data_IF_871724264994
#
_entry.id   IF_871724264994
#
_cell.length_a   1.000
_cell.length_b   1.000
_cell.length_c   1.000
_cell.angle_alpha   90.00
_cell.angle_beta   90.00
_cell.angle_gamma   90.00
#
_symmetry.space_group_name_H-M   'P 1'
#
loop_
_entity.id
_entity.type
_entity.pdbx_description
1 polymer ?
#
# COMPACT_ATOMS: atom_id res chain seq x y z
N UNK A 1 22.00 64.14 37.30
CA UNK A 1 23.01 63.22 36.42
C UNK A 1 22.23 62.37 35.32
N UNK A 2 23.26 63.05 34.43
CA UNK A 2 23.01 62.41 33.06
C UNK A 2 23.67 62.67 32.16
N UNK A 3 24.16 61.46 32.31
CA UNK A 3 25.74 61.29 30.79
C UNK A 3 25.35 60.03 30.75
N UNK A 4 24.52 60.43 29.08
CA UNK A 4 24.36 59.04 28.07
C UNK A 4 25.12 59.62 26.93
N UNK A 5 25.87 59.16 26.23
CA UNK A 5 26.69 59.39 24.98
C UNK A 5 25.77 59.65 24.09
N UNK A 6 25.62 60.80 23.34
CA UNK A 6 25.26 60.98 21.79
C UNK A 6 26.49 60.53 21.29
N UNK A 7 27.17 59.40 20.47
CA UNK A 7 28.12 59.27 19.60
C UNK A 7 27.35 59.77 18.45
N UNK A 8 28.36 60.97 18.13
CA UNK A 8 28.03 62.08 16.62
C UNK A 8 28.29 60.78 15.38
N UNK A 9 27.53 60.23 14.72
CA UNK A 9 27.82 59.75 13.34
C UNK A 9 28.50 61.12 12.73
N UNK A 10 29.55 61.19 12.31
CA UNK A 10 29.86 62.22 11.59
C UNK A 10 29.73 61.49 10.17
N UNK A 11 29.06 62.43 9.43
CA UNK A 11 28.35 62.36 7.84
C UNK A 11 29.65 62.43 7.25
N UNK A 12 30.43 61.73 6.73
CA UNK A 12 31.53 61.78 5.92
C UNK A 12 30.87 61.58 4.21
N UNK A 13 31.01 63.19 3.81
CA UNK A 13 30.67 63.35 2.34
C UNK A 13 32.02 62.76 1.64
N UNK A 14 31.22 61.73 0.81
CA UNK A 14 32.18 61.22 0.11
C UNK A 14 32.01 61.97 -1.37
N UNK A 15 33.40 62.81 -2.02
CA UNK A 15 33.10 63.12 -3.29
C UNK A 15 33.23 61.98 -4.34
N UNK A 16 32.15 61.38 -5.20
CA UNK A 16 32.68 60.42 -6.18
C UNK A 16 32.78 61.36 -7.42
N UNK A 17 34.29 60.45 -7.34
CA UNK A 17 35.20 60.76 -8.72
C UNK A 17 34.72 60.23 -9.86
N UNK A 18 34.05 60.61 -10.82
CA UNK A 18 33.99 59.64 -11.97
C UNK A 18 35.17 59.68 -12.73
N UNK A 19 35.33 58.10 -12.75
CA UNK A 19 36.24 57.92 -13.90
C UNK A 19 35.92 55.92 -13.47
N UNK A 20 35.46 55.70 -14.95
CA UNK A 20 35.29 54.11 -15.73
C UNK A 20 34.17 53.64 -14.69
N UNK A 21 33.19 53.57 -15.32
CA UNK A 21 31.95 53.00 -14.49
C UNK A 21 32.06 51.16 -15.21
N UNK A 22 33.28 50.65 -14.84
CA UNK A 22 32.99 48.73 -15.16
C UNK A 22 32.37 48.33 -14.12
N UNK A 23 32.01 48.52 -12.81
CA UNK A 23 32.34 48.16 -11.38
C UNK A 23 30.37 47.13 -11.31
N UNK A 24 29.79 48.01 -11.65
CA UNK A 24 28.33 47.67 -11.86
C UNK A 24 27.72 46.32 -12.44
N UNK A 25 28.22 46.54 -13.66
CA UNK A 25 28.26 45.52 -15.17
C UNK A 25 28.58 44.80 -14.53
N UNK A 26 29.60 44.39 -14.12
CA UNK A 26 30.90 43.30 -13.19
C UNK A 26 29.80 42.31 -11.95
N UNK A 27 29.35 43.54 -10.83
CA UNK A 27 28.43 42.88 -10.53
C UNK A 27 27.49 42.19 -10.74
N UNK A 28 26.68 42.45 -11.96
CA UNK A 28 25.53 42.04 -12.10
C UNK A 28 25.62 40.66 -12.77
N UNK A 29 26.63 40.75 -14.07
CA UNK A 29 26.92 39.12 -14.66
C UNK A 29 27.44 38.18 -13.67
N UNK A 30 28.45 38.91 -12.52
CA UNK A 30 28.53 37.48 -11.72
C UNK A 30 27.54 37.07 -10.32
N UNK A 31 26.29 38.01 -10.46
CA UNK A 31 25.33 38.19 -9.80
C UNK A 31 24.38 36.84 -10.99
N UNK A 32 24.14 37.31 -11.56
CA UNK A 32 23.55 36.34 -13.03
C UNK A 32 23.79 35.11 -13.00
N UNK A 33 25.08 34.74 -13.12
CA UNK A 33 26.10 33.44 -12.99
C UNK A 33 25.65 32.76 -11.68
N UNK A 34 25.92 33.48 -10.55
CA UNK A 34 26.04 32.65 -9.26
C UNK A 34 24.03 32.55 -8.98
N UNK A 35 23.53 33.10 -9.28
CA UNK A 35 22.13 32.69 -9.80
C UNK A 35 21.31 31.59 -10.39
N UNK A 36 22.14 31.80 -11.61
CA UNK A 36 21.83 30.41 -12.70
C UNK A 36 21.99 29.07 -11.90
N UNK A 37 23.18 29.25 -11.71
CA UNK A 37 23.91 27.95 -10.46
C UNK A 37 23.00 27.77 -9.05
N UNK A 38 22.76 28.61 -8.52
CA UNK A 38 22.08 28.34 -7.45
C UNK A 38 20.34 27.62 -7.74
N UNK A 39 19.61 28.14 -8.67
CA UNK A 39 18.93 27.84 -9.31
C UNK A 39 18.66 26.18 -10.06
N UNK A 40 19.76 26.20 -10.51
CA UNK A 40 19.96 24.74 -11.07
C UNK A 40 19.85 23.28 -9.55
N UNK A 41 21.18 24.23 -8.69
CA UNK A 41 21.20 23.33 -7.04
C UNK A 41 19.67 22.74 -6.62
N UNK A 42 18.65 24.04 -6.74
CA UNK A 42 17.52 24.24 -6.20
C UNK A 42 16.68 22.92 -6.70
N UNK A 43 16.51 22.92 -7.95
CA UNK A 43 16.00 22.20 -8.66
C UNK A 43 16.51 20.87 -8.51
N UNK A 44 17.89 20.35 -8.47
CA UNK A 44 18.50 19.08 -7.87
C UNK A 44 17.78 18.69 -6.54
N UNK A 45 18.20 19.34 -5.78
CA UNK A 45 17.55 19.47 -4.28
C UNK A 45 16.04 19.14 -4.26
N UNK A 46 15.17 19.36 -4.91
CA UNK A 46 13.50 19.21 -4.57
C UNK A 46 13.35 18.22 -5.11
N UNK A 47 14.05 17.98 -6.35
CA UNK A 47 13.49 16.12 -6.69
C UNK A 47 14.63 15.03 -5.41
N UNK A 48 15.65 15.47 -5.02
CA UNK A 48 16.47 14.62 -4.37
C UNK A 48 15.36 14.24 -2.98
N UNK A 49 14.90 15.57 -2.46
CA UNK A 49 13.96 15.58 -1.59
C UNK A 49 12.75 14.78 -1.53
N UNK A 50 12.07 15.13 -2.38
CA UNK A 50 11.28 14.32 -3.34
C UNK A 50 11.11 12.63 -2.94
N UNK A 51 12.11 12.40 -3.89
CA UNK A 51 12.63 10.81 -4.22
C UNK A 51 13.22 10.04 -2.26
N UNK A 52 13.67 10.86 -2.07
CA UNK A 52 13.75 10.56 -0.76
C UNK A 52 12.47 10.16 0.31
N UNK A 53 11.99 11.00 0.33
CA UNK A 53 10.61 10.68 1.22
C UNK A 53 9.82 9.54 0.06
N UNK A 54 9.56 9.34 -0.88
CA UNK A 54 8.81 8.37 -1.54
C UNK A 54 9.48 7.33 -1.41
N UNK A 55 10.74 7.23 -1.12
CA UNK A 55 12.14 5.82 -1.00
C UNK A 55 11.63 5.54 0.45
N UNK A 56 11.48 6.33 1.47
CA UNK A 56 11.03 6.02 2.57
C UNK A 56 9.24 5.36 2.96
N UNK A 57 8.33 6.18 2.39
CA UNK A 57 7.29 5.53 2.20
C UNK A 57 6.64 4.55 1.37
N UNK A 58 7.94 4.25 0.63
CA UNK A 58 8.03 2.82 -0.47
C UNK A 58 8.07 1.85 1.01
N UNK A 59 9.25 1.83 1.94
CA UNK A 59 9.55 0.77 2.76
C UNK A 59 8.32 0.58 3.65
N UNK A 60 7.14 1.66 4.51
CA UNK A 60 6.11 1.30 4.71
C UNK A 60 5.18 0.55 3.81
N UNK A 61 5.20 1.01 2.77
CA UNK A 61 4.16 0.48 2.09
C UNK A 61 4.49 -1.24 1.99
N UNK A 62 5.97 -1.50 1.62
CA UNK A 62 6.51 -3.20 1.32
C UNK A 62 6.69 -3.36 2.81
N UNK A 63 6.70 -3.33 4.05
CA UNK A 63 6.47 -3.56 5.11
C UNK A 63 5.34 -4.50 5.09
N UNK A 64 3.90 -3.50 4.93
CA UNK A 64 2.77 -3.77 5.53
C UNK A 64 2.16 -4.76 4.45
N UNK A 65 3.28 -4.73 3.00
CA UNK A 65 2.68 -5.73 2.16
C UNK A 65 3.28 -7.05 2.62
N UNK A 66 4.71 -7.51 2.96
CA UNK A 66 4.98 -8.36 3.66
C UNK A 66 4.55 -9.06 5.15
N UNK A 67 4.05 -7.79 5.75
CA UNK A 67 3.55 -8.74 7.05
C UNK A 67 2.22 -9.06 6.30
N UNK A 68 1.55 -8.61 5.88
CA UNK A 68 -0.01 -9.36 5.35
C UNK A 68 0.42 -10.64 4.79
N UNK A 69 0.91 -10.88 3.79
CA UNK A 69 1.47 -11.58 3.26
C UNK A 69 2.01 -13.06 4.31
N UNK A 70 3.00 -12.91 4.83
CA UNK A 70 3.57 -13.57 5.85
C UNK A 70 2.13 -13.87 6.86
N UNK A 71 1.12 -13.12 7.40
CA UNK A 71 0.05 -13.62 7.95
C UNK A 71 -0.83 -14.60 7.32
N UNK A 72 -1.16 -14.61 6.11
CA UNK A 72 -1.96 -15.40 4.78
C UNK A 72 -1.06 -16.86 5.00
N UNK A 73 0.16 -16.68 4.84
CA UNK A 73 1.09 -17.63 4.88
C UNK A 73 0.83 -18.96 5.93
N UNK A 74 1.07 -18.13 6.80
CA UNK A 74 0.95 -18.98 8.42
C UNK A 74 -0.37 -19.40 8.69
N UNK A 75 -1.24 -19.29 8.68
CA UNK A 75 -2.44 -19.06 8.71
C UNK A 75 -3.23 -20.06 7.35
N UNK A 76 -2.76 -20.63 6.25
CA UNK A 76 -2.74 -21.34 5.16
C UNK A 76 -1.62 -22.39 5.33
N UNK A 77 -0.20 -22.54 5.65
CA UNK A 77 0.41 -23.44 5.76
C UNK A 77 1.01 -24.10 6.96
N UNK A 78 1.05 -22.82 7.68
CA UNK A 78 1.88 -23.26 9.08
C UNK A 78 1.36 -23.90 10.20
N UNK A 79 -0.40 -23.22 9.94
CA UNK A 79 -1.27 -23.56 11.06
C UNK A 79 -1.18 -24.75 11.68
N UNK A 80 -1.24 -25.39 12.80
CA UNK A 80 -0.99 -27.19 13.29
C UNK A 80 -2.86 -27.29 13.16
N UNK A 81 -3.59 -26.66 12.72
CA UNK A 81 -5.29 -27.00 12.94
C UNK A 81 -5.87 -27.24 11.52
N UNK A 82 -4.82 -26.79 10.60
CA UNK A 82 -5.35 -26.88 9.19
C UNK A 82 -5.45 -25.35 8.82
N UNK A 83 -5.34 -25.46 7.31
CA UNK A 83 -5.82 -24.07 6.09
C UNK A 83 -7.07 -23.36 6.81
N UNK A 84 -7.03 -22.31 7.19
CA UNK A 84 -8.07 -21.34 7.27
C UNK A 84 -9.03 -20.48 6.00
N UNK A 85 -8.43 -20.67 4.85
CA UNK A 85 -8.76 -20.79 3.48
C UNK A 85 -9.13 -21.76 2.45
N UNK A 86 -9.27 -22.64 2.75
CA UNK A 86 -9.87 -23.17 2.38
C UNK A 86 -10.99 -22.85 0.50
N UNK A 87 -10.61 -24.03 -0.24
CA UNK A 87 -12.04 -23.69 -1.09
C UNK A 87 -12.78 -24.29 -0.97
N UNK A 88 -12.99 -25.00 0.12
CA UNK A 88 -14.38 -25.57 0.02
C UNK A 88 -15.37 -25.12 1.01
N UNK A 89 -14.56 -23.90 2.02
CA UNK A 89 -15.18 -23.49 3.19
C UNK A 89 -15.49 -22.18 3.13
N UNK A 90 -15.58 -21.94 2.41
CA UNK A 90 -16.19 -20.38 1.61
C UNK A 90 -17.47 -20.64 2.05
N UNK A 91 -17.99 -20.16 3.30
CA UNK A 91 -19.41 -20.45 3.77
C UNK A 91 -20.01 -18.91 3.51
N UNK A 92 -20.82 -19.06 2.82
CA UNK A 92 -21.63 -17.45 3.10
C UNK A 92 -21.32 -16.32 3.89
N UNK A 93 -20.21 -15.81 3.09
CA UNK A 93 -19.99 -13.93 4.11
C UNK A 93 -19.52 -14.45 5.17
N UNK A 94 -18.84 -15.82 5.99
CA UNK A 94 -18.68 -15.84 7.05
C UNK A 94 -17.19 -15.60 7.68
N UNK A 95 -16.83 -14.42 8.15
CA UNK A 95 -15.37 -14.80 8.52
C UNK A 95 -14.51 -15.83 8.86
N UNK A 96 -13.37 -15.80 8.63
CA UNK A 96 -12.37 -16.98 9.09
C UNK A 96 -12.87 -17.20 10.54
N UNK A 97 -12.28 -17.96 10.95
CA UNK A 97 -12.42 -18.95 12.41
C UNK A 97 -12.44 -17.78 13.35
N UNK A 98 -12.32 -17.89 14.51
CA UNK A 98 -12.35 -17.20 15.61
C UNK A 98 -11.37 -16.80 15.84
N UNK A 99 -10.66 -16.11 16.24
CA UNK A 99 -8.95 -15.62 16.60
C UNK A 99 -8.41 -15.64 15.72
N UNK A 100 -8.36 -15.72 14.44
CA UNK A 100 -7.60 -15.72 12.66
C UNK A 100 -6.93 -13.83 13.36
N UNK A 101 -5.75 -14.07 14.05
CA UNK A 101 -5.23 -12.63 13.96
C UNK A 101 -3.71 -12.15 13.19
N UNK A 102 -3.65 -10.88 12.08
CA UNK A 102 -2.86 -10.61 11.60
C UNK A 102 -2.59 -8.80 12.33
N UNK A 103 -1.47 -9.05 13.29
CA UNK A 103 -0.61 -7.60 14.01
C UNK A 103 -2.33 -7.69 15.38
N UNK A 104 -2.62 -6.62 14.74
CA UNK A 104 -3.69 -6.28 16.01
C UNK A 104 -5.10 -6.60 15.31
N UNK A 105 -4.90 -7.27 13.98
CA UNK A 105 -6.76 -7.24 13.39
C UNK A 105 -7.10 -8.53 13.08
N UNK A 106 -8.12 -8.94 14.26
CA UNK A 106 -8.58 -9.86 14.09
C UNK A 106 -9.41 -10.06 12.82
N UNK A 107 -9.40 -10.50 11.61
CA UNK A 107 -9.99 -11.56 10.69
C UNK A 107 -11.32 -12.48 10.82
N UNK A 108 -11.76 -11.95 11.81
CA UNK A 108 -13.38 -12.62 12.44
C UNK A 108 -13.97 -11.68 12.53
N UNK A 109 -13.72 -10.18 12.70
CA UNK A 109 -14.59 -8.84 13.34
C UNK A 109 -14.41 -8.28 12.05
N UNK A 110 -15.36 -7.26 12.12
CA UNK A 110 -16.09 -6.64 11.04
C UNK A 110 -15.25 -5.21 11.23
N UNK A 111 -13.78 -5.20 11.72
CA UNK A 111 -12.42 -4.41 11.93
C UNK A 111 -11.94 -4.73 10.10
N UNK A 112 -12.03 -6.03 9.94
CA UNK A 112 -10.86 -6.65 8.81
C UNK A 112 -11.63 -6.49 7.44
N UNK A 113 -12.88 -5.75 7.27
CA UNK A 113 -13.33 -5.60 6.32
C UNK A 113 -13.02 -6.69 4.66
N UNK A 114 -13.63 -7.71 4.62
CA UNK A 114 -13.78 -8.76 4.04
C UNK A 114 -14.61 -9.46 3.12
N UNK A 115 -14.34 -9.84 1.75
CA UNK A 115 -15.24 -10.40 0.71
C UNK A 115 -14.55 -11.52 0.03
N UNK A 116 -15.38 -12.30 -0.50
CA UNK A 116 -15.31 -13.40 -0.95
C UNK A 116 -16.41 -13.94 -1.89
N UNK A 117 -15.50 -14.51 -2.85
CA UNK A 117 -16.72 -14.84 -4.59
C UNK A 117 -15.46 -15.66 -4.74
N UNK A 118 -16.66 -16.70 -5.35
CA UNK A 118 -16.79 -17.83 -6.26
C UNK A 118 -17.15 -17.67 -7.99
N UNK A 119 -15.89 -17.91 -8.73
CA UNK A 119 -16.22 -17.53 -10.17
C UNK A 119 -16.16 -19.65 -10.48
N UNK A 120 -17.30 -20.19 -10.75
CA UNK A 120 -17.07 -21.76 -11.66
C UNK A 120 -17.36 -21.20 -13.21
N UNK A 121 -16.35 -21.64 -13.97
CA UNK A 121 -16.29 -21.65 -15.31
C UNK A 121 -16.07 -23.19 -15.84
N UNK A 122 -17.09 -23.81 -16.60
CA UNK A 122 -17.70 -24.49 -16.98
C UNK A 122 -16.43 -24.84 -18.40
N UNK A 123 -16.20 -26.27 -18.73
CA UNK A 123 -15.42 -26.09 -20.11
C UNK A 123 -15.92 -25.45 -21.39
N UNK A 124 -17.49 -25.23 -21.50
CA UNK A 124 -17.81 -24.79 -22.54
C UNK A 124 -19.20 -24.40 -22.08
N UNK A 125 -18.91 -22.45 -21.95
CA UNK A 125 -20.06 -21.73 -21.68
C UNK A 125 -19.90 -20.08 -20.76
N UNK A 126 -20.32 -19.82 -20.00
CA UNK A 126 -20.30 -18.23 -19.37
C UNK A 126 -19.73 -19.10 -18.34
N UNK A 127 -18.51 -17.87 -17.38
CA UNK A 127 -18.70 -17.97 -16.36
C UNK A 127 -19.67 -17.75 -15.18
N UNK A 128 -20.16 -18.27 -14.26
CA UNK A 128 -20.98 -17.40 -13.09
C UNK A 128 -20.00 -17.22 -12.21
N UNK A 129 -20.02 -16.27 -11.72
CA UNK A 129 -19.86 -15.25 -10.31
C UNK A 129 -20.39 -15.54 -9.25
N UNK A 130 -20.26 -15.75 -7.94
CA UNK A 130 -21.01 -15.98 -6.85
C UNK A 130 -20.69 -15.26 -5.87
N UNK A 131 -21.62 -14.44 -5.22
CA UNK A 131 -21.38 -13.34 -3.71
C UNK A 131 -22.34 -13.28 -3.18
N UNK A 132 -22.11 -14.00 -1.59
CA UNK A 132 -21.42 -14.36 -1.10
C UNK A 132 -21.14 -16.31 -1.89
N UNK A 133 -19.78 -16.13 -1.89
CA UNK A 133 -19.42 -17.37 -2.02
C UNK A 133 -19.69 -18.53 -0.91
N UNK A 134 -20.77 -19.07 -1.78
CA UNK A 134 -21.56 -20.67 -1.55
C UNK A 134 -23.41 -20.71 -1.79
N UNK A 135 -23.94 -19.49 -2.09
CA UNK A 135 -25.43 -19.45 -2.86
C UNK A 135 -25.65 -19.17 -4.29
N UNK A 136 -25.87 -19.87 -4.74
CA UNK A 136 -27.00 -19.17 -6.14
C UNK A 136 -27.78 -18.46 -6.09
N UNK A 137 -28.65 -17.75 -6.93
CA UNK A 137 -29.43 -16.48 -6.78
C UNK A 137 -30.53 -16.94 -6.29
N UNK A 138 -30.82 -18.71 -6.43
CA UNK A 138 -31.92 -19.33 -5.72
C UNK A 138 -31.77 -19.48 -4.20
N UNK A 139 -30.98 -19.02 -3.61
CA UNK A 139 -30.82 -19.32 -2.43
C UNK A 139 -30.25 -21.37 -2.37
N UNK A 140 -29.72 -21.89 -3.16
CA UNK A 140 -29.51 -23.19 -3.10
C UNK A 140 -28.24 -23.29 -2.69
N UNK A 141 -27.11 -24.46 -2.03
CA UNK A 141 -25.93 -24.57 -2.08
C UNK A 141 -25.57 -25.05 -3.02
N UNK A 142 -24.24 -24.19 -3.63
CA UNK A 142 -23.79 -23.95 -4.86
C UNK A 142 -22.80 -25.33 -4.49
N UNK A 143 -22.94 -26.23 -4.82
CA UNK A 143 -21.76 -27.81 -5.23
C UNK A 143 -20.76 -26.67 -5.54
N UNK A 144 -19.85 -26.53 -4.83
CA UNK A 144 -18.56 -26.23 -5.75
C UNK A 144 -17.98 -27.40 -6.75
N UNK A 145 -18.41 -27.37 -7.77
CA UNK A 145 -18.83 -27.93 -8.84
C UNK A 145 -17.29 -28.78 -8.49
N UNK A 146 -17.71 -30.12 -9.11
CA UNK A 146 -16.84 -31.35 -9.00
C UNK A 146 -15.73 -31.25 -10.45
N UNK A 147 -16.12 -29.90 -11.31
CA UNK A 147 -15.14 -29.34 -12.17
C UNK A 147 -14.27 -28.51 -11.54
N UNK A 148 -12.75 -28.92 -12.57
CA UNK A 148 -11.79 -28.09 -12.20
C UNK A 148 -10.92 -27.07 -12.44
N UNK A 149 -12.29 -26.08 -12.79
CA UNK A 149 -11.33 -24.64 -13.03
C UNK A 149 -12.31 -23.41 -11.83
N UNK A 150 -12.88 -23.83 -11.06
CA UNK A 150 -13.69 -22.90 -9.84
C UNK A 150 -12.33 -22.13 -9.42
N UNK A 151 -12.24 -20.96 -9.80
CA UNK A 151 -11.85 -20.01 -8.51
C UNK A 151 -12.16 -19.42 -7.45
N UNK A 152 -11.41 -19.65 -6.09
CA UNK A 152 -11.78 -18.94 -4.90
C UNK A 152 -11.29 -17.89 -4.82
N UNK A 153 -12.15 -16.72 -4.78
CA UNK A 153 -11.39 -15.87 -4.38
C UNK A 153 -11.67 -14.78 -3.07
N UNK A 154 -10.46 -14.56 -2.19
CA UNK A 154 -10.98 -13.75 -0.85
C UNK A 154 -10.12 -12.51 -0.71
N UNK A 155 -10.87 -11.59 -0.41
CA UNK A 155 -9.84 -10.19 -0.03
C UNK A 155 -10.32 -9.29 0.82
N UNK A 156 -9.32 -9.31 1.99
CA UNK A 156 -9.31 -8.48 2.87
C UNK A 156 -8.59 -7.63 3.27
N UNK A 157 -8.51 -6.42 4.17
CA UNK A 157 -7.66 -5.46 4.41
C UNK A 157 -7.25 -5.26 5.64
N UNK A 158 -6.09 -5.42 6.17
CA UNK A 158 -5.58 -5.50 7.71
C UNK A 158 -4.94 -4.34 7.77
N UNK A 159 -4.99 -3.56 8.90
CA UNK A 159 -4.28 -1.61 9.20
C UNK A 159 -3.15 -2.34 10.31
N UNK A 160 -2.40 -1.65 10.13
CA UNK A 160 -1.36 -1.68 11.09
C UNK A 160 -1.08 -0.65 11.73
N UNK A 161 -1.46 -0.41 12.85
CA UNK A 161 -1.39 0.94 13.49
C UNK A 161 0.02 0.94 14.76
N UNK A 162 0.98 1.58 14.94
CA UNK A 162 1.46 2.28 16.08
C UNK A 162 0.14 2.60 17.08
N UNK A 163 0.92 2.07 18.40
CA UNK A 163 -0.32 2.80 19.85
C UNK A 163 0.59 4.06 19.78
N UNK A 164 0.95 4.43 19.13
CA UNK A 164 1.75 5.94 19.18
C UNK A 164 1.20 7.07 18.15
N UNK A 165 -0.18 7.85 19.27
CA UNK A 165 -0.91 8.55 18.36
C UNK A 165 0.05 9.64 17.65
N UNK A 166 -0.57 10.12 16.18
CA UNK A 166 0.00 10.46 15.34
C UNK A 166 0.95 10.37 14.62
N UNK A 167 1.57 9.29 14.91
CA UNK A 167 2.37 8.59 13.57
C UNK A 167 1.39 8.31 11.83
N UNK A 168 0.96 9.76 11.91
CA UNK A 168 0.86 9.43 10.55
C UNK A 168 2.15 9.03 9.68
N UNK A 169 1.69 8.15 8.32
CA UNK A 169 0.29 8.10 7.90
C UNK A 169 -0.31 6.74 7.78
N UNK A 170 -0.13 5.77 8.76
CA UNK A 170 -0.51 4.76 9.26
C UNK A 170 0.23 3.86 8.00
N UNK A 171 -0.44 2.41 8.59
CA UNK A 171 -0.15 1.47 6.77
C UNK A 171 -1.30 0.63 6.92
N UNK A 172 -1.44 0.38 5.84
CA UNK A 172 -2.70 -0.84 5.11
C UNK A 172 -1.60 -1.61 4.42
N UNK A 173 -2.48 -3.20 4.92
CA UNK A 173 -2.04 -3.85 3.59
C UNK A 173 -3.55 -4.15 3.06
N UNK A 174 -3.61 -4.91 1.83
CA UNK A 174 -4.77 -5.35 1.10
C UNK A 174 -4.14 -6.49 0.63
N UNK A 175 -5.21 -7.89 1.07
CA UNK A 175 -4.54 -9.60 0.30
C UNK A 175 -5.36 -9.38 -0.08
N UNK A 176 -5.27 -10.31 -1.34
CA UNK A 176 -5.85 -11.06 -2.35
C UNK A 176 -5.12 -12.55 -2.02
N UNK A 177 -6.41 -14.01 -2.09
CA UNK A 177 -6.12 -15.01 -1.88
C UNK A 177 -6.83 -15.76 -2.98
N UNK A 178 -6.39 -16.37 -4.10
CA UNK A 178 -7.03 -16.86 -5.10
C UNK A 178 -6.39 -18.06 -5.06
N UNK A 179 -7.34 -19.17 -5.11
CA UNK A 179 -7.27 -20.74 -5.02
C UNK A 179 -8.09 -20.99 -6.61
N UNK A 180 -7.59 -21.87 -7.14
CA UNK A 180 -7.19 -21.96 -8.52
C UNK A 180 -7.43 -23.77 -8.45
N UNK A 181 -8.30 -24.52 -9.13
CA UNK A 181 -8.05 -25.94 -9.79
C UNK A 181 -7.24 -25.97 -10.80
N UNK A 182 -6.49 -26.97 -10.56
CA UNK A 182 -5.55 -27.36 -11.95
C UNK A 182 -5.65 -28.60 -12.86
N UNK A 183 -6.65 -29.16 -12.42
CA UNK A 183 -7.02 -30.25 -13.11
C UNK A 183 -7.95 -30.24 -14.64
N UNK A 184 -7.55 -31.14 -15.19
CA UNK A 184 -8.54 -32.21 -16.29
C UNK A 184 -9.19 -33.53 -15.31
N UNK A 185 -10.28 -34.27 -15.93
CA UNK A 185 -10.98 -35.08 -15.38
C UNK A 185 -9.56 -36.35 -15.56
N UNK A 186 -9.87 -36.40 -14.47
CA UNK A 186 -9.09 -37.93 -14.23
C UNK A 186 -7.61 -37.94 -13.80
N UNK A 187 -6.52 -36.79 -13.19
CA UNK A 187 -5.52 -37.24 -12.64
C UNK A 187 -5.11 -36.48 -11.29
N UNK A 188 -4.24 -36.47 -10.06
CA UNK A 188 -4.36 -35.81 -9.41
C UNK A 188 -4.50 -34.41 -9.20
N UNK A 189 -5.97 -33.95 -7.82
CA UNK A 189 -6.43 -32.53 -8.15
C UNK A 189 -5.06 -31.57 -7.56
N UNK A 190 -4.57 -30.68 -8.09
CA UNK A 190 -3.58 -30.17 -7.29
C UNK A 190 -4.13 -28.84 -7.41
N UNK A 191 -4.59 -27.76 -6.23
CA UNK A 191 -4.90 -26.89 -6.43
C UNK A 191 -3.94 -25.53 -6.01
N UNK A 192 -3.88 -24.63 -7.44
CA UNK A 192 -2.72 -23.32 -7.35
C UNK A 192 -3.35 -22.13 -6.40
N UNK A 193 -2.41 -22.07 -5.27
CA UNK A 193 -3.10 -20.73 -4.58
C UNK A 193 -1.73 -19.73 -5.04
N UNK A 194 -2.72 -18.42 -5.01
CA UNK A 194 -1.71 -17.46 -5.09
C UNK A 194 -2.29 -16.61 -4.23
N UNK A 195 -1.34 -15.40 -3.78
CA UNK A 195 -1.20 -14.68 -2.67
C UNK A 195 -0.51 -13.58 -3.14
N UNK A 196 -1.43 -12.12 -3.46
CA UNK A 196 -0.93 -11.08 -3.48
C UNK A 196 -1.43 -10.40 -1.82
N UNK A 197 -0.47 -10.24 -2.13
CA UNK A 197 -0.44 -8.40 -0.31
C UNK A 197 -0.69 -6.80 -1.07
N UNK A 198 -0.79 -6.17 -1.17
CA UNK A 198 -0.69 -4.47 -1.44
C UNK A 198 -0.52 -4.21 -0.42
N UNK A 199 0.52 -3.15 0.18
CA UNK A 199 0.92 -2.19 0.71
C UNK A 199 0.61 -0.86 0.37
N UNK A 200 0.24 0.01 1.43
CA UNK A 200 0.08 1.40 1.54
C UNK A 200 0.62 2.06 2.50
N UNK A 201 1.27 3.25 1.92
CA UNK A 201 1.51 4.44 3.17
C UNK A 201 0.51 5.31 3.87
N UNK A 202 -0.99 4.35 3.79
CA UNK A 202 -2.03 4.75 4.14
C UNK A 202 -2.51 3.97 5.56
N UNK A 203 -3.26 5.02 6.21
CA UNK A 203 -4.42 3.68 7.11
C UNK A 203 -5.15 3.33 5.97
N UNK A 204 -6.35 1.94 6.58
CA UNK A 204 -7.42 1.11 5.68
C UNK A 204 -8.12 2.56 5.37
N UNK A 205 -8.34 2.41 4.22
CA UNK A 205 -9.99 2.88 4.13
C UNK A 205 -11.30 2.34 4.53
N UNK A 206 -12.53 2.92 4.67
CA UNK A 206 -13.03 2.54 5.72
C UNK A 206 -13.86 1.21 5.06
N UNK A 207 -13.87 0.75 3.58
CA UNK A 207 -14.35 -0.35 3.35
C UNK A 207 -13.15 -0.93 2.06
N UNK A 208 -13.09 -2.25 1.62
CA UNK A 208 -12.48 -2.60 0.69
C UNK A 208 -12.81 -1.76 -0.82
N UNK A 209 -13.97 -1.46 -1.35
CA UNK A 209 -14.56 -0.67 -2.29
C UNK A 209 -14.36 0.71 -1.87
N UNK A 210 -13.70 1.78 -1.18
CA UNK A 210 -13.42 2.68 -0.69
C UNK A 210 -12.32 3.16 -0.87
N UNK A 211 -11.80 4.51 -1.59
CA UNK A 211 -10.12 4.24 -1.79
C UNK A 211 -9.33 5.31 -1.05
N UNK A 212 -7.94 5.44 -0.85
CA UNK A 212 -7.61 5.84 -0.04
C UNK A 212 -7.05 8.04 -0.58
N UNK A 213 -7.02 8.52 0.72
CA UNK A 213 -7.65 9.60 0.69
C UNK A 213 -6.02 10.34 1.01
N UNK A 214 -4.81 9.70 -0.02
CA UNK A 214 -3.51 10.41 0.75
C UNK A 214 -3.10 10.68 -1.02
N UNK A 215 -2.90 11.87 -1.11
CA UNK A 215 -2.15 12.46 -2.25
C UNK A 215 -1.21 12.05 -2.74
N UNK A 216 -0.35 11.19 -1.90
CA UNK A 216 1.25 10.94 -1.85
C UNK A 216 1.01 9.45 -1.32
N UNK A 217 -0.45 9.03 -2.29
CA UNK A 217 -0.05 7.47 -1.86
C UNK A 217 1.27 6.64 -2.74
N UNK A 218 2.03 5.65 -1.97
CA UNK A 218 2.75 4.88 -2.65
C UNK A 218 1.92 3.19 -2.29
N UNK A 219 1.91 2.59 -3.16
CA UNK A 219 1.58 1.09 -3.30
C UNK A 219 2.89 0.27 -3.43
N UNK A 220 2.97 -0.48 -2.33
CA UNK A 220 4.38 -2.02 -2.90
C UNK A 220 3.49 -3.13 -2.74
N UNK A 221 4.01 -3.98 -4.03
CA UNK A 221 2.92 -5.55 -3.53
C UNK A 221 3.84 -6.57 -3.63
N UNK A 222 3.76 -7.83 -2.84
CA UNK A 222 4.37 -9.09 -2.96
C UNK A 222 3.10 -10.02 -3.26
N UNK A 223 3.70 -10.77 -4.40
CA UNK A 223 3.01 -11.85 -4.46
C UNK A 223 3.94 -13.19 -4.69
N UNK A 224 3.16 -14.90 -3.90
CA UNK A 224 3.44 -16.10 -3.69
C UNK A 224 2.56 -16.47 -4.17
N UNK A 225 3.17 -17.47 -5.13
CA UNK A 225 2.21 -18.97 -5.73
C UNK A 225 2.68 -20.47 -5.02
N UNK A 226 1.92 -21.06 -4.68
CA UNK A 226 2.47 -22.10 -4.02
C UNK A 226 1.17 -23.52 -4.63
N UNK A 227 1.27 -24.78 -5.14
CA UNK A 227 0.48 -25.51 -5.32
C UNK A 227 1.00 -27.02 -4.70
N UNK A 228 0.58 -28.06 -4.61
CA UNK A 228 0.78 -29.54 -4.03
C UNK A 228 0.19 -30.42 -5.60
N UNK A 229 1.31 -31.33 -5.79
CA UNK A 229 0.98 -32.15 -6.73
C UNK A 229 0.05 -33.09 -6.27
#
# INVERSE_FOLDING_TARGET
MKFFYFFLLKATSYKLQARGGYALTLAIVVSSVVLSIGLSLLNIVQKELILSATGRDSQFAFYAADAGLECVLYWDLGNPTGSIFPESSIDDDAPPAVGTMCGTTDLSSDKADWDATIEDCPPVGECHEYAPARLDEGGNEIPASGYEDDTATIVFQVEFTEEVENVSPGSCTRIEITKAGNGDTGEEYGVETTVEARGYNDGCPASLAAGFDNPALVERGVSVSYGGD
#
